data_IF_360467503608
#
_entry.id   IF_360467503608
#
_cell.length_a   1.000
_cell.length_b   1.000
_cell.length_c   1.000
_cell.angle_alpha   90.00
_cell.angle_beta   90.00
_cell.angle_gamma   90.00
#
_symmetry.space_group_name_H-M   'P 1'
#
loop_
_entity.id
_entity.type
_entity.pdbx_description
1 polymer ?
#
# COMPACT_ATOMS: atom_id res chain seq x y z
N UNK A 1 -7.85 3.89 -14.82
CA UNK A 1 -7.02 4.18 -13.00
C UNK A 1 -7.03 4.96 -12.67
N UNK A 2 -6.78 5.66 -11.21
CA UNK A 2 -6.47 6.72 -10.61
C UNK A 2 -5.27 6.91 -10.60
N UNK A 3 -4.79 7.45 -11.23
CA UNK A 3 -3.06 7.37 -11.78
C UNK A 3 -2.24 8.31 -11.22
N UNK A 4 -3.33 8.98 -10.23
CA UNK A 4 -2.29 9.73 -8.91
C UNK A 4 -2.28 9.31 -7.88
N UNK A 5 -3.13 8.45 -7.32
CA UNK A 5 -3.44 8.22 -5.96
C UNK A 5 -2.55 7.34 -4.99
N UNK A 6 -1.70 6.36 -5.77
CA UNK A 6 -0.47 5.71 -5.62
C UNK A 6 0.63 6.60 -5.67
N UNK A 7 0.68 7.41 -6.63
CA UNK A 7 1.94 8.69 -6.59
C UNK A 7 2.02 9.63 -5.06
N UNK A 8 0.95 10.27 -4.97
CA UNK A 8 0.57 11.11 -4.07
C UNK A 8 0.72 10.34 -3.11
N UNK A 9 0.57 8.88 -2.23
CA UNK A 9 0.68 7.84 -1.10
C UNK A 9 2.48 7.93 -0.84
N UNK A 10 2.92 7.40 -2.10
CA UNK A 10 4.75 7.64 -2.34
C UNK A 10 5.26 8.45 -2.58
N UNK A 11 4.80 9.45 -2.46
CA UNK A 11 5.05 11.27 -2.16
C UNK A 11 5.99 11.50 -3.48
N UNK A 12 5.95 10.82 -4.71
CA UNK A 12 6.45 11.02 -6.06
C UNK A 12 6.57 11.86 -6.65
N UNK A 13 4.91 12.78 -6.57
CA UNK A 13 4.61 14.00 -7.28
C UNK A 13 5.35 15.11 -7.15
N UNK A 14 5.79 15.92 -7.93
CA UNK A 14 6.32 17.21 -7.74
C UNK A 14 5.23 18.01 -7.06
N UNK A 15 5.95 19.39 -6.99
CA UNK A 15 4.74 20.48 -5.77
C UNK A 15 3.53 20.45 -6.67
N UNK A 16 3.81 21.16 -7.76
CA UNK A 16 1.86 21.41 -8.79
C UNK A 16 1.36 20.34 -9.09
N UNK A 17 1.76 18.99 -9.36
CA UNK A 17 0.92 17.92 -9.40
C UNK A 17 0.19 17.58 -8.19
N UNK A 18 1.02 17.60 -6.80
CA UNK A 18 0.80 17.53 -5.36
C UNK A 18 -0.74 18.65 -5.14
N UNK A 19 -0.40 20.01 -6.04
CA UNK A 19 -1.74 20.68 -5.26
C UNK A 19 -2.69 20.61 -6.09
N UNK A 20 -2.37 19.99 -7.62
CA UNK A 20 -3.24 19.88 -8.31
C UNK A 20 -3.93 18.12 -7.87
N UNK A 21 -3.35 17.59 -7.52
CA UNK A 21 -3.93 16.45 -7.04
C UNK A 21 -4.93 16.44 -5.58
N UNK A 22 -5.06 17.34 -4.71
CA UNK A 22 -5.33 17.92 -3.71
C UNK A 22 -6.65 18.59 -4.07
N UNK A 23 -6.92 19.11 -4.84
CA UNK A 23 -7.60 19.87 -5.45
C UNK A 23 -8.29 19.10 -6.47
N UNK A 24 -8.59 18.12 -6.73
CA UNK A 24 -8.72 16.89 -6.96
C UNK A 24 -9.57 16.01 -5.99
N UNK A 25 -8.75 15.58 -5.31
CA UNK A 25 -9.08 15.07 -4.02
C UNK A 25 -10.21 15.49 -3.42
N UNK A 26 -9.98 16.67 -2.71
CA UNK A 26 -11.31 17.26 -2.41
C UNK A 26 -13.01 17.20 -2.82
N UNK A 27 -13.26 16.70 -4.58
CA UNK A 27 -14.13 16.97 -4.98
C UNK A 27 -14.62 15.34 -5.44
N UNK A 28 -13.61 14.73 -5.66
CA UNK A 28 -13.78 13.01 -6.03
C UNK A 28 -13.85 11.92 -4.68
N UNK A 29 -15.00 11.83 -4.89
CA UNK A 29 -15.40 10.53 -3.64
C UNK A 29 -14.60 9.31 -3.92
N UNK A 30 -14.61 8.72 -5.32
CA UNK A 30 -13.61 7.60 -5.74
C UNK A 30 -11.84 7.70 -5.59
N UNK A 31 -11.31 9.00 -5.50
CA UNK A 31 -9.82 8.98 -5.03
C UNK A 31 -10.05 8.73 -3.73
N UNK A 32 -11.08 9.27 -3.04
CA UNK A 32 -10.89 9.19 -1.76
C UNK A 32 -11.45 7.72 -0.96
N UNK A 33 -11.87 7.02 -1.53
CA UNK A 33 -12.22 6.03 -0.94
C UNK A 33 -11.10 4.67 -1.49
N UNK A 34 -10.11 5.54 -2.58
CA UNK A 34 -8.53 4.64 -3.20
C UNK A 34 -8.00 4.67 -2.23
N UNK A 35 -8.20 6.15 -1.45
CA UNK A 35 -6.62 6.95 -0.79
C UNK A 35 -6.84 5.98 0.68
N UNK A 36 -7.88 5.92 1.29
CA UNK A 36 -8.56 5.16 2.50
C UNK A 36 -8.02 4.03 2.13
N UNK A 37 -8.47 2.99 0.89
CA UNK A 37 -8.07 1.59 0.99
C UNK A 37 -6.13 1.43 1.05
N UNK A 38 -5.42 2.45 0.67
CA UNK A 38 -4.32 2.41 0.38
C UNK A 38 -3.36 2.49 2.03
N UNK A 39 -4.23 3.35 2.71
CA UNK A 39 -3.81 3.68 3.83
C UNK A 39 -4.10 3.08 5.30
N UNK A 40 -4.90 1.89 4.68
CA UNK A 40 -5.10 0.77 5.59
C UNK A 40 -4.07 -0.57 5.24
N UNK A 41 -3.54 -0.44 4.17
CA UNK A 41 -2.35 -1.36 4.17
C UNK A 41 -1.36 -1.48 4.85
N UNK A 42 -0.44 -0.31 5.18
CA UNK A 42 0.47 -0.63 6.49
C UNK A 42 0.32 -1.17 7.75
N UNK A 43 -1.26 -0.95 8.20
CA UNK A 43 -1.23 -1.50 9.21
C UNK A 43 -1.85 -3.13 9.00
N UNK A 44 -2.49 -3.69 7.69
CA UNK A 44 -2.50 -5.26 7.42
C UNK A 44 -1.25 -5.42 7.34
N UNK A 45 -0.47 -5.14 7.06
CA UNK A 45 1.49 -5.66 6.85
C UNK A 45 1.51 -6.09 8.28
N UNK A 46 1.33 -4.80 9.03
CA UNK A 46 1.67 -4.95 10.30
C UNK A 46 1.19 -5.89 11.32
N UNK A 47 -0.14 -6.71 11.21
CA UNK A 47 -0.96 -7.30 11.54
C UNK A 47 -0.11 -9.20 11.25
N UNK A 48 0.25 -8.68 9.27
CA UNK A 48 0.80 -9.72 9.31
C UNK A 48 2.72 -10.44 9.66
N UNK A 49 3.03 -9.32 9.90
CA UNK A 49 4.34 -9.48 10.74
C UNK A 49 4.52 -10.38 12.13
N UNK A 50 3.31 -9.69 12.76
CA UNK A 50 3.43 -9.79 14.26
C UNK A 50 2.11 -11.24 14.22
N UNK A 51 2.18 -11.86 13.00
CA UNK A 51 0.96 -12.96 13.24
C UNK A 51 2.19 -14.60 13.22
N UNK A 52 1.95 -15.32 13.96
CA UNK A 52 2.94 -16.16 14.16
C UNK A 52 2.46 -16.96 13.04
N UNK A 53 4.19 -16.98 12.85
CA UNK A 53 4.32 -18.05 11.18
C UNK A 53 3.57 -19.33 11.71
N UNK A 54 2.29 -20.12 10.90
CA UNK A 54 2.24 -20.94 10.57
C UNK A 54 3.38 -21.88 9.95
N UNK A 55 4.52 -21.93 10.47
CA UNK A 55 5.62 -22.74 9.70
C UNK A 55 5.70 -24.01 10.94
N UNK A 56 4.82 -24.25 11.06
CA UNK A 56 5.12 -26.18 11.43
C UNK A 56 5.09 -26.94 9.93
N UNK A 57 6.11 -27.80 9.77
CA UNK A 57 6.61 -28.25 8.35
C UNK A 57 7.39 -27.37 7.07
N UNK A 58 8.21 -26.47 7.49
CA UNK A 58 9.62 -26.83 6.53
C UNK A 58 10.09 -28.20 6.50
N UNK A 59 9.32 -28.48 5.07
CA UNK A 59 10.48 -29.92 4.91
C UNK A 59 12.37 -30.03 5.02
N UNK A 60 13.12 -30.62 5.46
CA UNK A 60 14.34 -30.21 5.59
C UNK A 60 14.79 -30.35 4.11
N UNK A 61 15.32 -28.99 3.33
CA UNK A 61 15.96 -28.64 2.12
C UNK A 61 17.63 -29.66 2.31
N UNK A 62 16.92 -31.37 1.60
CA UNK A 62 18.42 -32.00 1.44
C UNK A 62 18.87 -31.49 0.18
N UNK A 63 20.37 -30.87 1.11
CA UNK A 63 20.93 -30.37 -0.32
C UNK A 63 21.94 -31.78 -0.33
N UNK A 64 21.74 -32.49 -1.77
CA UNK A 64 22.60 -32.94 -2.29
C UNK A 64 23.74 -32.70 -2.76
N UNK A 65 24.41 -33.52 -2.16
CA UNK A 65 26.51 -32.90 -2.71
C UNK A 65 26.89 -33.44 -3.76
#
# INVERSE_FOLDING_TARGET
MHDGVAAYVLGVLDEEEHEAFERHLDTCERCQAELLELAELPDQLDGLKHAPSASGDDPPMSMSR
#
